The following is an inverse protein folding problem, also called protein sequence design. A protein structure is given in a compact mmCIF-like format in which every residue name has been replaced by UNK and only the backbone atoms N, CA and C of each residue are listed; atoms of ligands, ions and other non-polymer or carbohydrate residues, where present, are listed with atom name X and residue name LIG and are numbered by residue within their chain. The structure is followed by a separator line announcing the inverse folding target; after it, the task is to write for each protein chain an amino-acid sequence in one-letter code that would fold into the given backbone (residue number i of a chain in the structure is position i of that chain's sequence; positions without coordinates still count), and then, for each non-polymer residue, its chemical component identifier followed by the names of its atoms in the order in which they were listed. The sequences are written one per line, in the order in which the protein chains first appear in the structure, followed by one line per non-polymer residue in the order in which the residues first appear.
data_IF_012580217389
#
_entry.id   IF_012580217389
#
_cell.length_a   1.000
_cell.length_b   1.000
_cell.length_c   1.000
_cell.angle_alpha   90.00
_cell.angle_beta   90.00
_cell.angle_gamma   90.00
#
_symmetry.space_group_name_H-M   'P 1'
#
loop_
_entity.id
_entity.type
_entity.pdbx_description
1 polymer ?
#
# COMPACT_ATOMS: atom_id res chain seq x y z
N UNK A 1 11.08 17.59 -43.26
CA UNK A 1 9.30 17.86 -42.94
C UNK A 1 9.10 16.20 -43.11
N UNK A 2 9.18 15.57 -42.02
CA UNK A 2 8.56 14.30 -41.87
C UNK A 2 8.82 13.71 -40.75
N UNK A 3 8.83 13.80 -39.38
CA UNK A 3 9.09 13.10 -38.41
C UNK A 3 8.62 13.76 -37.20
N UNK A 4 6.88 14.20 -37.28
CA UNK A 4 6.47 14.74 -36.21
C UNK A 4 4.91 13.99 -36.05
N UNK A 5 4.80 13.34 -35.33
CA UNK A 5 3.18 12.86 -35.46
C UNK A 5 3.42 11.72 -34.03
N UNK A 6 4.30 11.59 -33.42
CA UNK A 6 4.05 10.74 -31.85
C UNK A 6 3.37 11.23 -30.81
N UNK A 7 3.42 12.53 -30.68
CA UNK A 7 2.91 13.70 -29.64
C UNK A 7 1.16 14.17 -30.14
N UNK A 8 0.51 12.63 -30.57
CA UNK A 8 -1.12 13.19 -30.68
C UNK A 8 -1.52 13.03 -29.06
N UNK A 9 -1.84 14.79 -29.03
CA UNK A 9 -3.04 14.98 -27.86
C UNK A 9 -2.96 13.98 -26.68
N UNK A 10 -2.66 14.34 -25.69
CA UNK A 10 -3.17 13.07 -24.35
C UNK A 10 -4.62 13.34 -24.24
N UNK A 11 -5.04 14.32 -25.24
CA UNK A 11 -6.85 14.84 -24.26
C UNK A 11 -7.56 14.84 -25.50
N UNK A 12 -7.48 13.98 -26.49
CA UNK A 12 -8.43 13.43 -27.60
C UNK A 12 -9.40 12.12 -27.19
N UNK A 13 -10.34 12.52 -26.81
CA UNK A 13 -11.80 11.97 -27.05
C UNK A 13 -11.52 10.27 -26.74
N UNK A 14 -10.80 9.88 -26.10
CA UNK A 14 -10.59 8.17 -25.79
C UNK A 14 -9.80 8.28 -24.22
N UNK A 15 -10.47 7.22 -23.68
CA UNK A 15 -9.65 7.15 -22.62
C UNK A 15 -8.64 7.34 -22.21
N UNK A 16 -8.42 8.62 -21.58
CA UNK A 16 -7.00 9.58 -21.50
C UNK A 16 -5.97 8.20 -21.16
N UNK A 17 -4.50 7.84 -21.39
CA UNK A 17 -3.36 7.29 -21.58
C UNK A 17 -3.19 7.06 -19.46
N UNK A 18 -3.17 6.05 -18.74
CA UNK A 18 -2.79 5.78 -17.55
C UNK A 18 -1.45 6.14 -17.22
N UNK A 19 -1.14 7.02 -15.81
CA UNK A 19 0.50 7.04 -15.41
C UNK A 19 1.16 5.96 -15.93
N UNK A 20 1.18 4.81 -15.49
CA UNK A 20 1.92 3.56 -15.79
C UNK A 20 2.07 3.70 -17.56
N UNK A 21 0.91 3.67 -18.41
CA UNK A 21 1.15 4.11 -19.94
C UNK A 21 1.79 5.07 -20.24
N UNK A 22 1.87 6.16 -19.83
CA UNK A 22 2.54 7.58 -19.83
C UNK A 22 4.18 7.20 -19.51
N UNK A 23 4.60 6.80 -18.10
CA UNK A 23 5.63 6.44 -17.28
C UNK A 23 6.67 5.33 -18.40
N UNK A 24 5.97 4.51 -19.27
CA UNK A 24 6.25 3.78 -19.80
C UNK A 24 6.75 4.28 -21.09
N UNK A 25 5.43 4.81 -22.16
CA UNK A 25 6.32 5.60 -23.36
C UNK A 25 7.60 6.16 -22.95
N UNK A 26 7.52 7.27 -22.06
CA UNK A 26 8.55 7.97 -22.29
C UNK A 26 10.20 7.04 -21.80
N UNK A 27 9.84 5.85 -21.02
CA UNK A 27 11.33 5.03 -20.62
C UNK A 27 11.73 4.72 -22.79
N UNK A 28 10.53 4.08 -23.01
CA UNK A 28 10.86 3.55 -24.15
C UNK A 28 11.58 4.35 -25.31
N UNK A 29 10.96 5.61 -24.89
CA UNK A 29 11.63 6.79 -26.42
C UNK A 29 12.98 6.47 -26.01
N UNK A 30 13.28 6.79 -24.53
CA UNK A 30 14.80 7.08 -23.83
C UNK A 30 15.52 5.99 -24.24
N UNK A 31 14.80 4.72 -24.30
CA UNK A 31 15.86 3.34 -24.71
C UNK A 31 15.77 2.92 -26.06
N UNK A 32 15.23 3.72 -26.96
CA UNK A 32 15.41 3.98 -28.54
C UNK A 32 16.36 4.85 -28.99
N UNK A 33 16.38 6.05 -27.92
CA UNK A 33 17.15 7.26 -28.11
C UNK A 33 18.60 6.85 -27.72
N UNK A 34 18.86 5.84 -27.08
CA UNK A 34 19.80 5.44 -26.53
C UNK A 34 20.78 4.39 -27.61
N UNK A 35 19.45 3.00 -28.17
CA UNK A 35 20.15 2.43 -29.06
C UNK A 35 20.59 3.08 -30.44
N UNK A 36 19.63 4.47 -30.76
CA UNK A 36 20.30 4.55 -31.64
C UNK A 36 21.70 6.12 -32.01
N UNK A 37 21.90 6.52 -30.41
CA UNK A 37 23.23 6.98 -30.31
C UNK A 37 24.43 6.07 -30.05
N UNK A 38 23.87 5.09 -29.66
CA UNK A 38 24.84 4.53 -29.32
C UNK A 38 25.50 3.44 -30.88
N UNK A 39 24.27 3.53 -32.02
CA UNK A 39 25.09 3.32 -33.68
C UNK A 39 25.68 4.16 -34.27
N UNK A 40 25.33 5.63 -33.74
CA UNK A 40 25.70 6.98 -34.73
C UNK A 40 26.52 7.51 -33.59
N UNK A 41 27.92 7.03 -33.52
CA UNK A 41 29.24 8.03 -33.39
C UNK A 41 29.23 9.70 -33.84
N UNK A 42 28.50 10.34 -33.10
CA UNK A 42 28.63 11.87 -33.80
C UNK A 42 27.28 12.21 -34.28
N UNK A 43 26.69 13.04 -33.49
CA UNK A 43 25.70 13.93 -34.12
C UNK A 43 24.34 14.20 -34.06
N UNK A 44 23.49 14.05 -32.65
CA UNK A 44 22.45 14.41 -32.78
C UNK A 44 22.37 14.89 -31.07
N UNK A 45 21.40 16.09 -30.92
CA UNK A 45 20.74 16.79 -29.67
C UNK A 45 19.84 16.42 -30.12
N UNK A 46 18.90 15.64 -29.75
CA UNK A 46 17.61 15.73 -29.66
C UNK A 46 17.19 16.58 -28.05
N UNK A 47 15.70 16.80 -28.11
CA UNK A 47 15.24 18.06 -26.60
C UNK A 47 15.08 16.90 -25.84
N UNK A 48 16.07 16.13 -25.12
CA UNK A 48 15.64 15.47 -23.71
C UNK A 48 16.83 15.80 -23.29
N UNK A 49 16.75 16.57 -21.61
CA UNK A 49 17.66 16.33 -20.68
C UNK A 49 17.49 15.47 -20.39
N UNK A 50 18.50 13.69 -20.72
CA UNK A 50 18.03 12.96 -20.04
C UNK A 50 19.67 12.99 -18.75
N UNK A 51 18.81 13.23 -17.70
CA UNK A 51 19.94 13.15 -16.35
C UNK A 51 20.45 12.15 -15.73
N UNK A 52 21.20 11.05 -16.31
CA UNK A 52 21.83 9.83 -15.97
C UNK A 52 22.20 9.82 -14.49
N UNK A 53 22.30 9.30 -13.82
CA UNK A 53 22.96 9.29 -12.28
C UNK A 53 23.11 7.85 -11.88
N UNK A 54 24.62 7.99 -12.38
CA UNK A 54 25.42 6.53 -12.18
C UNK A 54 25.79 6.22 -10.36
N UNK A 55 24.99 5.38 -10.11
CA UNK A 55 25.68 4.30 -8.78
C UNK A 55 26.38 3.69 -8.65
N UNK A 56 26.86 3.05 -7.12
CA UNK A 56 27.49 1.67 -7.27
C UNK A 56 26.80 0.57 -6.93
N UNK A 57 25.63 0.19 -7.23
CA UNK A 57 24.83 -0.89 -7.76
C UNK A 57 24.16 -0.40 -9.34
N UNK A 58 24.22 0.39 -9.82
CA UNK A 58 23.35 0.15 -11.09
C UNK A 58 23.52 1.61 -11.91
N UNK A 59 23.01 1.90 -13.39
CA UNK A 59 22.45 3.09 -13.90
C UNK A 59 20.68 3.16 -13.27
N UNK A 60 20.38 4.67 -13.16
CA UNK A 60 19.26 4.89 -12.85
C UNK A 60 18.83 6.07 -13.85
N UNK A 61 17.91 5.34 -15.34
CA UNK A 61 17.18 6.28 -15.77
C UNK A 61 16.16 7.42 -15.91
N UNK A 62 16.92 8.65 -15.48
CA UNK A 62 15.43 9.74 -15.24
C UNK A 62 15.35 10.42 -16.86
N UNK A 63 13.83 9.89 -17.14
CA UNK A 63 13.41 10.28 -18.32
C UNK A 63 12.57 11.76 -18.18
N UNK A 64 12.60 13.08 -18.73
CA UNK A 64 12.08 13.83 -18.72
C UNK A 64 11.17 14.47 -20.12
N UNK A 65 10.21 14.24 -20.08
CA UNK A 65 9.45 14.99 -21.42
C UNK A 65 8.36 16.09 -21.13
N UNK A 66 8.34 17.25 -22.06
CA UNK A 66 6.95 17.81 -21.71
C UNK A 66 6.37 17.76 -23.04
N UNK A 67 4.84 17.80 -22.64
CA UNK A 67 4.25 18.34 -24.24
C UNK A 67 4.12 19.70 -24.20
N UNK A 68 3.41 20.13 -26.07
CA UNK A 68 3.18 21.02 -26.42
C UNK A 68 2.41 22.12 -25.50
N UNK A 69 1.64 21.51 -24.61
CA UNK A 69 0.55 21.95 -23.41
C UNK A 69 0.97 22.54 -22.20
N UNK A 70 2.11 22.08 -22.29
CA UNK A 70 2.98 22.38 -20.48
C UNK A 70 3.09 21.49 -19.39
N UNK A 71 2.59 19.73 -20.21
CA UNK A 71 2.41 19.44 -19.10
C UNK A 71 3.73 17.95 -18.97
N UNK A 72 4.61 17.70 -18.19
CA UNK A 72 6.03 17.26 -18.32
C UNK A 72 5.49 15.75 -17.16
N UNK A 73 6.49 14.72 -17.62
CA UNK A 73 6.74 13.60 -16.42
C UNK A 73 8.04 13.19 -16.70
N UNK A 74 8.01 12.58 -15.26
CA UNK A 74 9.65 12.30 -14.64
C UNK A 74 9.34 11.28 -14.36
N UNK A 75 10.29 10.10 -14.80
CA UNK A 75 9.89 8.46 -14.76
C UNK A 75 11.26 7.76 -14.68
N UNK A 76 11.33 7.51 -13.58
CA UNK A 76 12.52 6.21 -13.53
C UNK A 76 12.33 4.94 -13.13
N UNK A 77 12.95 4.17 -13.77
CA UNK A 77 13.45 2.40 -13.89
C UNK A 77 14.71 1.89 -13.62
N UNK A 78 15.24 0.73 -13.10
CA UNK A 78 16.56 -0.11 -13.45
C UNK A 78 16.76 -0.03 -14.74
N UNK A 79 18.26 0.20 -14.90
CA UNK A 79 18.72 0.49 -16.73
C UNK A 79 18.49 -0.78 -17.46
N UNK A 80 17.90 -2.25 -16.82
CA UNK A 80 17.97 -3.25 -17.92
C UNK A 80 16.83 -3.02 -18.33
N UNK A 81 15.98 -2.11 -19.00
CA UNK A 81 15.33 -1.80 -19.69
C UNK A 81 13.99 -2.58 -19.89
N UNK A 82 13.69 -4.01 -19.57
CA UNK A 82 12.80 -4.64 -19.19
C UNK A 82 11.75 -4.53 -18.16
N UNK A 83 12.28 -3.60 -16.83
CA UNK A 83 11.32 -3.73 -16.12
C UNK A 83 10.27 -2.18 -16.33
N UNK A 84 9.03 -2.53 -15.05
CA UNK A 84 8.36 -1.76 -15.46
C UNK A 84 8.28 -0.68 -14.44
N UNK A 85 8.31 0.78 -14.76
CA UNK A 85 8.78 2.05 -14.30
C UNK A 85 8.65 1.53 -12.11
N UNK A 86 9.73 2.46 -11.80
CA UNK A 86 9.77 2.09 -10.02
C UNK A 86 8.78 3.40 -9.86
N UNK A 87 8.86 4.69 -10.21
CA UNK A 87 8.32 5.78 -10.14
C UNK A 87 7.92 6.71 -10.86
N UNK A 88 6.98 7.61 -10.77
CA UNK A 88 6.83 8.41 -11.90
C UNK A 88 5.87 9.83 -11.20
N UNK A 89 6.36 10.92 -11.39
CA UNK A 89 6.24 12.84 -10.85
C UNK A 89 5.19 13.06 -12.49
N UNK A 90 4.31 13.18 -12.59
CA UNK A 90 3.38 14.32 -13.67
C UNK A 90 3.12 15.34 -12.72
N UNK A 91 4.23 16.32 -14.18
CA UNK A 91 4.13 18.03 -13.54
C UNK A 91 3.00 18.27 -14.68
N UNK A 92 1.82 19.29 -14.56
CA UNK A 92 1.09 19.50 -15.31
C UNK A 92 0.55 20.55 -15.15
N UNK A 93 0.58 22.14 -16.43
CA UNK A 93 0.05 23.32 -16.24
C UNK A 93 -1.35 23.45 -15.96
N UNK A 94 -1.95 22.38 -17.22
CA UNK A 94 -3.34 22.16 -16.88
C UNK A 94 -4.15 21.36 -16.09
N UNK A 95 -3.88 20.95 -15.65
CA UNK A 95 -4.26 20.42 -13.67
C UNK A 95 -2.80 20.15 -13.21
N UNK A 96 -3.80 19.04 -11.87
CA UNK A 96 -2.75 18.50 -10.26
C UNK A 96 -2.10 18.12 -10.63
N UNK A 97 -0.71 18.11 -10.00
CA UNK A 97 0.28 17.17 -10.32
C UNK A 97 0.30 15.99 -9.83
N UNK A 98 1.12 14.85 -9.97
CA UNK A 98 0.59 13.56 -9.46
C UNK A 98 2.02 12.86 -9.31
N UNK A 99 1.97 12.22 -8.40
CA UNK A 99 3.16 11.14 -8.21
C UNK A 99 2.86 9.80 -7.75
N UNK A 100 3.54 8.84 -8.50
CA UNK A 100 3.15 7.85 -8.07
C UNK A 100 4.64 6.53 -8.03
N UNK A 101 4.44 5.66 -7.17
CA UNK A 101 4.96 4.47 -6.80
C UNK A 101 4.24 2.90 -6.98
N UNK A 102 5.54 2.90 -7.84
CA UNK A 102 4.86 0.99 -8.34
C UNK A 102 5.48 0.34 -7.58
N UNK A 103 4.93 -1.09 -7.64
CA UNK A 103 5.63 -2.36 -6.84
C UNK A 103 6.63 -2.88 -7.95
N UNK A 104 6.84 -4.25 -7.56
CA UNK A 104 8.10 -4.94 -8.52
C UNK A 104 7.04 -5.69 -10.03
N UNK A 105 6.19 -5.72 -9.65
CA UNK A 105 5.05 -6.19 -10.89
C UNK A 105 5.11 -5.06 -11.80
N UNK A 106 5.11 -3.80 -11.70
CA UNK A 106 4.41 -2.41 -12.21
C UNK A 106 3.31 -1.71 -12.37
N UNK A 107 2.17 -2.29 -10.72
CA UNK A 107 1.73 -1.92 -10.66
C UNK A 107 1.41 -0.37 -9.65
N UNK A 108 0.65 0.47 -10.41
CA UNK A 108 1.29 1.62 -9.19
C UNK A 108 0.50 1.01 -7.85
N UNK A 109 1.10 1.31 -6.43
CA UNK A 109 0.77 1.11 -5.09
C UNK A 109 0.35 2.07 -4.36
N UNK A 110 1.00 3.69 -4.51
CA UNK A 110 0.68 4.74 -3.79
C UNK A 110 0.55 5.98 -5.62
N UNK A 111 -0.97 6.66 -5.35
CA UNK A 111 -0.71 8.15 -6.30
C UNK A 111 -1.25 8.61 -5.10
N UNK A 112 -0.37 10.18 -5.15
CA UNK A 112 -0.62 11.31 -4.55
C UNK A 112 -0.86 12.33 -6.08
N UNK A 113 -2.37 12.82 -5.46
CA UNK A 113 -2.88 13.28 -6.52
C UNK A 113 -2.56 15.40 -5.87
N UNK A 114 -2.54 16.17 -5.94
CA UNK A 114 -2.64 17.23 -5.90
C UNK A 114 -4.09 17.95 -5.62
N UNK A 115 -4.83 17.24 -5.82
CA UNK A 115 -6.03 17.63 -5.52
C UNK A 115 -7.00 16.98 -4.74
N UNK A 116 -6.75 15.98 -4.83
CA UNK A 116 -7.34 14.61 -3.82
C UNK A 116 -6.87 13.67 -3.10
N UNK A 117 -5.17 14.10 -3.10
CA UNK A 117 -4.44 13.44 -1.64
C UNK A 117 -4.26 12.07 -1.93
N UNK A 118 -4.27 10.91 -1.90
CA UNK A 118 -3.77 9.62 -1.68
C UNK A 118 -4.81 9.28 -1.91
N UNK A 119 -5.19 8.68 -3.16
CA UNK A 119 -5.86 7.99 -4.22
C UNK A 119 -5.82 6.45 -4.32
N UNK A 120 -4.47 5.60 -3.78
CA UNK A 120 -4.21 4.48 -3.84
C UNK A 120 -3.67 4.28 -2.77
N UNK A 121 -4.03 3.53 -1.84
CA UNK A 121 -3.07 2.43 -0.82
C UNK A 121 -4.12 1.45 -0.72
N UNK A 122 -3.82 0.22 -1.14
CA UNK A 122 -4.12 -1.22 -0.94
C UNK A 122 -4.06 -1.76 0.31
N UNK A 123 -4.83 -1.84 0.96
CA UNK A 123 -4.56 -2.66 2.56
C UNK A 123 -5.75 -1.85 3.36
N UNK A 124 -5.72 -1.80 5.02
CA UNK A 124 -5.97 -1.08 5.94
C UNK A 124 -4.70 -0.38 6.12
N UNK A 125 -5.33 0.54 7.81
CA UNK A 125 -4.60 1.48 8.06
C UNK A 125 -4.18 1.14 9.29
N UNK A 126 -2.72 0.69 9.19
CA UNK A 126 -2.26 0.12 10.33
C UNK A 126 -1.40 1.25 11.37
N UNK A 127 -1.01 0.68 12.54
CA UNK A 127 0.12 1.21 13.61
C UNK A 127 0.68 0.11 14.00
N UNK A 128 2.61 0.72 13.99
CA UNK A 128 3.62 -0.16 14.33
C UNK A 128 3.48 0.32 16.30
N UNK A 129 3.71 -0.73 16.91
CA UNK A 129 3.50 -0.28 18.51
C UNK A 129 4.81 -1.43 18.84
N UNK A 130 5.06 -0.73 20.60
CA UNK A 130 6.36 -1.80 21.22
C UNK A 130 5.19 -3.16 21.39
N UNK A 131 5.69 -4.20 21.36
CA UNK A 131 4.96 -5.63 22.23
C UNK A 131 5.68 -6.24 23.48
N UNK A 132 4.69 -6.69 23.84
CA UNK A 132 4.84 -7.54 24.52
C UNK A 132 6.22 -8.79 25.53
N UNK A 133 6.98 -8.81 24.58
CA UNK A 133 7.99 -10.19 23.68
C UNK A 133 7.18 -11.13 23.72
N UNK A 134 6.13 -11.11 23.32
CA UNK A 134 5.26 -12.14 22.98
C UNK A 134 5.18 -12.43 21.28
N UNK A 135 5.89 -12.77 20.68
CA UNK A 135 5.74 -12.66 18.69
C UNK A 135 4.28 -12.99 18.61
N UNK A 136 3.46 -11.89 18.17
CA UNK A 136 1.70 -11.86 17.60
C UNK A 136 2.08 -12.83 16.45
N UNK A 137 1.21 -13.93 15.94
CA UNK A 137 1.38 -13.98 14.35
C UNK A 137 0.45 -13.16 13.57
N UNK A 138 0.75 -12.85 12.38
CA UNK A 138 -0.26 -12.23 11.40
C UNK A 138 -1.72 -12.72 11.80
N UNK A 139 -2.67 -11.29 12.00
CA UNK A 139 -4.25 -11.58 11.84
C UNK A 139 -4.72 -11.57 13.47
N UNK A 140 -3.50 -11.97 14.59
CA UNK A 140 -3.52 -12.09 16.19
C UNK A 140 -4.45 -11.07 16.55
N UNK A 141 -5.56 -10.95 17.70
CA UNK A 141 -5.55 -10.19 18.39
C UNK A 141 -5.17 -9.30 19.18
N UNK A 142 -4.93 -7.94 19.47
CA UNK A 142 -3.85 -7.27 20.70
C UNK A 142 -4.73 -7.01 21.76
N UNK A 143 -4.23 -6.02 22.34
CA UNK A 143 -4.82 -5.50 23.75
C UNK A 143 -3.38 -5.04 24.01
N UNK A 144 -4.26 -3.23 25.02
CA UNK A 144 -3.35 -2.28 25.44
C UNK A 144 -2.46 -3.39 26.37
N UNK A 145 -1.28 -3.59 26.91
CA UNK A 145 -0.75 -4.04 28.16
C UNK A 145 -0.84 -2.55 29.18
N UNK A 146 -1.47 -3.03 30.62
CA UNK A 146 -1.40 -2.30 31.35
C UNK A 146 0.04 -2.04 32.12
N UNK A 147 0.73 -2.82 32.40
CA UNK A 147 2.29 -3.07 32.70
C UNK A 147 2.74 -1.91 32.09
N UNK A 148 2.71 -2.07 30.60
CA UNK A 148 3.66 -1.17 29.89
C UNK A 148 2.86 -0.12 28.94
N UNK A 149 3.35 1.18 29.44
CA UNK A 149 3.03 2.60 28.55
C UNK A 149 3.01 2.25 27.29
N UNK A 150 2.19 2.49 26.74
CA UNK A 150 2.27 2.53 25.05
C UNK A 150 2.80 1.25 24.24
N UNK A 151 2.51 -0.29 25.20
CA UNK A 151 2.97 -1.18 24.37
C UNK A 151 1.60 -2.05 24.34
N UNK A 152 1.44 -3.30 23.45
CA UNK A 152 0.28 -3.94 23.04
C UNK A 152 0.89 -5.30 23.42
N UNK A 153 0.03 -6.33 23.91
CA UNK A 153 0.08 -7.57 24.03
C UNK A 153 -1.24 -8.75 23.37
N UNK A 154 -0.53 -9.60 23.28
CA UNK A 154 -2.05 -10.49 22.35
C UNK A 154 -2.56 -10.66 23.40
N UNK A 155 -4.46 -10.34 23.15
CA UNK A 155 -5.55 -10.57 23.63
C UNK A 155 -6.33 -11.92 23.95
N UNK A 156 -6.34 -12.13 26.05
CA UNK A 156 -6.48 -13.97 26.25
C UNK A 156 -7.63 -13.44 26.89
N UNK A 157 -8.61 -12.09 27.15
CA UNK A 157 -9.98 -12.00 27.86
C UNK A 157 -10.65 -11.74 27.18
N UNK A 158 -12.01 -12.61 27.05
CA UNK A 158 -13.10 -12.43 26.35
C UNK A 158 -13.48 -10.81 27.10
N UNK A 159 -14.40 -10.41 25.34
CA UNK A 159 -14.81 -8.59 25.71
C UNK A 159 -13.84 -7.54 26.36
N UNK A 160 -12.21 -7.77 26.14
CA UNK A 160 -11.62 -7.30 27.05
C UNK A 160 -11.41 -5.73 26.28
N UNK A 161 -11.58 -5.04 27.04
CA UNK A 161 -12.28 -2.99 26.84
C UNK A 161 -10.65 -2.86 26.17
N UNK A 162 -9.40 -3.24 26.29
CA UNK A 162 -8.54 -3.26 26.33
C UNK A 162 -8.46 -3.63 24.67
N UNK A 163 -8.74 -4.12 24.26
CA UNK A 163 -8.74 -4.40 22.76
C UNK A 163 -7.79 -3.13 22.06
N UNK A 164 -7.11 -3.40 20.67
CA UNK A 164 -5.86 -2.69 20.29
C UNK A 164 -6.43 -2.72 18.80
N UNK A 165 -6.62 -3.89 18.07
CA UNK A 165 -6.45 -3.96 17.04
C UNK A 165 -5.46 -5.37 16.63
N UNK A 166 -5.76 -5.51 15.13
CA UNK A 166 -5.62 -7.18 14.79
C UNK A 166 -3.97 -6.86 13.99
N UNK A 167 -3.39 -7.70 14.39
CA UNK A 167 -2.02 -7.97 13.48
C UNK A 167 -2.12 -8.15 12.08
N UNK A 168 -1.38 -7.19 11.28
CA UNK A 168 -1.71 -7.00 9.64
C UNK A 168 -0.68 -7.83 9.19
N UNK A 169 -1.12 -8.35 7.84
CA UNK A 169 -0.36 -9.28 7.21
C UNK A 169 -0.64 -11.00 6.82
N UNK A 170 -1.93 -10.87 7.13
CA UNK A 170 -2.51 -12.74 7.45
C UNK A 170 -2.85 -12.81 5.26
N UNK A 171 -2.21 -13.84 4.91
CA UNK A 171 -2.93 -13.83 3.89
C UNK A 171 -2.05 -13.12 2.33
N UNK A 172 -1.24 -12.33 2.58
CA UNK A 172 -0.21 -11.52 2.32
C UNK A 172 -1.07 -10.24 1.84
N UNK A 173 -1.85 -9.95 2.95
CA UNK A 173 -2.31 -8.49 3.38
C UNK A 173 -1.90 -7.86 3.90
N UNK A 174 -1.12 -6.80 3.07
CA UNK A 174 -0.44 -5.60 3.79
C UNK A 174 -1.05 -4.32 3.85
N UNK A 175 -0.68 -3.25 5.07
CA UNK A 175 -1.06 -2.44 5.39
C UNK A 175 -1.03 -1.54 4.34
N UNK A 176 -2.15 -0.51 3.73
CA UNK A 176 -1.70 0.63 2.43
C UNK A 176 -1.19 1.61 3.37
N UNK A 177 -1.59 1.77 4.85
CA UNK A 177 -0.55 2.90 5.07
C UNK A 177 0.07 2.39 6.36
N UNK A 178 0.91 2.81 6.95
CA UNK A 178 1.35 2.05 8.24
C UNK A 178 1.98 3.35 9.00
N UNK A 179 1.72 3.80 10.11
CA UNK A 179 1.97 5.09 10.87
C UNK A 179 2.68 4.04 11.98
N UNK A 180 3.55 5.39 12.03
CA UNK A 180 4.85 4.75 12.97
C UNK A 180 5.99 3.98 12.71
N UNK A 181 6.04 3.97 11.44
CA UNK A 181 6.86 2.99 10.85
C UNK A 181 8.22 2.96 11.02
N UNK A 182 8.96 3.84 11.00
CA UNK A 182 10.47 4.38 11.61
C UNK A 182 10.80 3.92 12.56
N UNK A 183 10.47 3.78 13.75
CA UNK A 183 10.62 3.49 14.87
C UNK A 183 11.63 2.07 15.06
N UNK A 184 12.63 2.54 15.76
CA UNK A 184 13.98 1.84 16.20
C UNK A 184 13.40 0.96 17.51
N UNK A 185 12.66 0.97 17.91
CA UNK A 185 12.22 0.01 19.37
C UNK A 185 12.41 -1.76 19.01
N UNK A 186 13.25 -2.36 19.63
CA UNK A 186 13.01 -3.92 19.37
C UNK A 186 11.52 -4.39 19.67
N UNK A 187 11.65 -5.35 18.67
CA UNK A 187 9.73 -6.12 19.01
C UNK A 187 8.17 -5.72 18.85
N UNK A 188 8.15 -4.80 17.77
CA UNK A 188 7.26 -4.35 17.02
C UNK A 188 6.39 -5.12 16.19
N UNK A 189 5.06 -4.76 16.38
CA UNK A 189 3.98 -4.89 15.79
C UNK A 189 3.19 -4.00 15.44
N UNK A 190 3.00 -4.65 13.81
CA UNK A 190 1.98 -3.96 13.06
C UNK A 190 0.34 -4.20 13.08
N UNK A 191 -0.42 -3.13 13.59
CA UNK A 191 -1.40 -3.62 14.17
C UNK A 191 -2.90 -2.28 13.04
N UNK A 192 -3.32 -2.88 12.51
CA UNK A 192 -4.46 -2.59 11.98
C UNK A 192 -5.44 -1.74 12.87
N UNK A 193 -5.75 -0.49 12.40
CA UNK A 193 -6.90 0.27 13.36
C UNK A 193 -8.04 0.63 12.52
N UNK A 194 -7.92 0.26 11.21
CA UNK A 194 -9.21 0.58 10.70
C UNK A 194 -8.97 -0.08 9.28
N UNK A 195 -10.13 -0.29 8.58
CA UNK A 195 -10.20 -1.09 7.41
C UNK A 195 -10.44 -2.68 7.35
N UNK A 196 -9.80 -3.25 6.18
CA UNK A 196 -10.30 -4.83 6.10
C UNK A 196 -9.09 -5.75 6.43
N UNK A 197 -9.01 -6.37 7.19
CA UNK A 197 -7.79 -7.35 7.74
C UNK A 197 -8.35 -8.70 8.12
N UNK A 198 -7.30 -9.96 7.95
CA UNK A 198 -7.93 -11.16 7.92
C UNK A 198 -7.43 -11.30 9.68
N UNK A 199 -8.61 -12.17 10.36
CA UNK A 199 -8.22 -11.67 11.59
C UNK A 199 -8.62 -13.39 12.09
N UNK A 200 -7.71 -13.73 13.18
CA UNK A 200 -7.66 -14.77 14.04
C UNK A 200 -8.99 -15.02 14.70
N UNK A 201 -9.85 -15.62 14.20
CA UNK A 201 -11.48 -16.07 15.43
C UNK A 201 -11.74 -17.66 15.55
N UNK A 202 -12.05 -17.41 16.62
CA UNK A 202 -12.48 -18.65 17.04
C UNK A 202 -14.47 -18.85 17.53
N UNK A 203 -14.70 -20.04 17.25
CA UNK A 203 -16.15 -20.09 17.66
C UNK A 203 -16.63 -20.57 19.02
N UNK A 204 -15.72 -20.62 19.70
CA UNK A 204 -16.11 -20.68 21.23
C UNK A 204 -17.62 -20.13 22.00
N UNK A 205 -17.71 -18.73 20.74
CA UNK A 205 -18.78 -17.91 21.42
C UNK A 205 -20.15 -18.30 20.26
N UNK A 206 -20.08 -19.50 19.88
CA UNK A 206 -20.82 -19.74 18.81
C UNK A 206 -20.25 -19.58 17.56
N UNK A 207 -21.28 -19.99 16.36
CA UNK A 207 -20.86 -19.52 14.95
C UNK A 207 -20.41 -18.15 14.36
N UNK A 208 -19.63 -18.13 14.00
CA UNK A 208 -19.64 -16.71 13.26
C UNK A 208 -19.56 -16.47 11.45
N UNK A 209 -20.67 -15.33 11.36
CA UNK A 209 -21.15 -15.32 10.02
C UNK A 209 -20.88 -13.65 9.89
N UNK A 210 -21.02 -13.56 8.55
CA UNK A 210 -20.78 -12.55 7.67
C UNK A 210 -21.76 -11.19 8.64
N UNK A 211 -21.27 -10.24 9.15
CA UNK A 211 -21.95 -9.75 9.55
C UNK A 211 -22.30 -9.24 11.07
N UNK A 212 -21.93 -10.82 11.65
CA UNK A 212 -21.54 -10.28 12.86
C UNK A 212 -20.27 -9.53 13.38
N UNK A 213 -20.66 -8.91 14.58
CA UNK A 213 -19.77 -7.92 15.89
C UNK A 213 -18.52 -9.13 16.57
N UNK A 214 -17.62 -8.37 16.46
CA UNK A 214 -16.55 -9.18 16.82
C UNK A 214 -16.07 -9.07 18.01
N UNK A 215 -15.44 -9.44 19.44
CA UNK A 215 -14.71 -9.39 20.44
C UNK A 215 -13.55 -10.22 20.64
N UNK A 216 -12.63 -10.23 21.19
CA UNK A 216 -11.48 -10.75 21.85
C UNK A 216 -12.20 -11.96 22.66
N UNK A 217 -11.05 -13.23 22.46
CA UNK A 217 -11.78 -14.26 23.09
C UNK A 217 -10.45 -14.79 24.08
N UNK A 218 -11.37 -16.08 24.40
CA UNK A 218 -10.78 -16.50 25.60
C UNK A 218 -9.74 -17.36 25.16
N UNK A 219 -9.38 -17.64 23.56
CA UNK A 219 -8.58 -18.38 22.61
C UNK A 219 -7.74 -16.86 22.91
N UNK A 220 -6.17 -17.34 23.36
CA UNK A 220 -5.30 -16.59 23.17
C UNK A 220 -4.86 -15.80 21.54
N UNK A 221 -5.18 -15.07 21.39
CA UNK A 221 -5.37 -13.80 19.82
C UNK A 221 -5.82 -14.11 19.18
N UNK A 222 -7.61 -14.57 19.57
CA UNK A 222 -8.24 -14.50 18.97
C UNK A 222 -9.67 -13.91 18.98
N UNK A 223 -10.25 -13.53 17.86
CA UNK A 223 -11.36 -12.94 18.15
C UNK A 223 -12.70 -13.97 18.06
N UNK A 224 -13.71 -13.83 18.76
CA UNK A 224 -14.88 -14.60 18.56
C UNK A 224 -16.23 -13.35 18.65
N UNK A 225 -17.61 -14.18 18.48
CA UNK A 225 -18.78 -13.61 17.95
C UNK A 225 -18.73 -12.87 19.37
N UNK A 226 -19.70 -11.57 19.01
CA UNK A 226 -20.21 -10.80 20.31
C UNK A 226 -21.54 -11.15 20.83
N UNK A 227 -21.79 -11.93 21.02
CA UNK A 227 -23.41 -12.44 21.84
C UNK A 227 -23.73 -11.37 22.52
N UNK A 228 -23.47 -10.79 23.25
CA UNK A 228 -23.49 -9.97 24.87
C UNK A 228 -23.23 -8.25 24.14
N UNK A 229 -24.27 -7.71 24.01
CA UNK A 229 -24.33 -6.34 23.75
C UNK A 229 -24.02 -5.73 24.80
N UNK A 230 -24.22 -5.89 25.96
CA UNK A 230 -23.49 -4.96 27.22
C UNK A 230 -22.39 -5.41 27.40
N UNK A 231 -21.81 -6.25 27.53
CA UNK A 231 -20.32 -6.50 27.15
C UNK A 231 -19.56 -6.02 26.50
N UNK A 232 -20.33 -6.04 25.02
CA UNK A 232 -19.40 -5.66 23.90
C UNK A 232 -19.17 -4.15 23.81
N UNK A 233 -19.61 -3.21 25.14
CA UNK A 233 -19.40 -2.08 24.79
C UNK A 233 -17.63 -1.64 24.87
N UNK A 234 -17.13 -1.08 23.96
CA UNK A 234 -15.69 -0.66 24.31
C UNK A 234 -14.87 -2.14 24.01
N UNK A 235 -14.94 -2.86 23.74
CA UNK A 235 -14.98 -4.10 22.67
C UNK A 235 -14.56 -4.97 21.72
N UNK A 236 -15.53 -4.07 21.06
CA UNK A 236 -15.73 -4.20 19.85
C UNK A 236 -14.83 -4.05 18.86
N UNK A 237 -14.13 -4.90 18.35
CA UNK A 237 -12.98 -4.79 17.23
C UNK A 237 -13.09 -4.86 15.66
N UNK A 238 -14.87 -5.34 15.36
CA UNK A 238 -15.16 -5.18 13.85
C UNK A 238 -16.34 -6.30 13.94
N UNK A 239 -16.32 -5.68 12.57
CA UNK A 239 -17.59 -7.24 11.76
C UNK A 239 -16.92 -8.38 11.03
N UNK A 240 -17.55 -9.52 11.17
CA UNK A 240 -16.94 -10.40 10.01
C UNK A 240 -17.39 -9.80 8.70
N UNK A 241 -16.66 -9.91 7.60
CA UNK A 241 -16.76 -10.09 6.43
C UNK A 241 -16.92 -10.95 5.49
N UNK A 242 -16.72 -12.48 6.43
CA UNK A 242 -16.97 -13.60 5.75
C UNK A 242 -17.53 -14.55 6.90
N UNK A 243 -18.05 -15.91 6.86
CA UNK A 243 -18.21 -16.77 7.58
C UNK A 243 -16.79 -17.73 8.21
N UNK A 244 -16.75 -17.70 9.70
CA UNK A 244 -15.40 -18.35 10.37
C UNK A 244 -15.78 -20.03 9.49
N UNK A 245 -14.75 -20.60 8.84
CA UNK A 245 -14.90 -22.21 8.64
C UNK A 245 -14.12 -22.91 9.58
N UNK A 246 -14.88 -23.89 10.66
CA UNK A 246 -14.72 -24.97 11.62
C UNK A 246 -14.43 -23.66 12.94
N UNK A 247 -14.17 -24.41 13.47
CA UNK A 247 -13.96 -23.99 14.95
C UNK A 247 -12.71 -22.70 15.34
N UNK A 248 -11.69 -22.85 14.74
CA UNK A 248 -10.57 -21.74 14.34
C UNK A 248 -10.03 -21.49 13.12
N UNK A 249 -9.80 -20.25 12.52
CA UNK A 249 -9.56 -19.68 11.44
C UNK A 249 -9.27 -18.45 11.04
N UNK A 250 -8.94 -17.89 10.04
CA UNK A 250 -8.67 -16.98 9.86
C UNK A 250 -10.15 -16.50 9.17
N UNK A 251 -10.64 -14.80 9.58
CA UNK A 251 -11.74 -14.64 8.95
C UNK A 251 -11.55 -13.12 8.12
N UNK A 252 -12.09 -12.98 6.99
CA UNK A 252 -11.89 -11.12 6.45
C UNK A 252 -13.09 -10.57 7.90
N UNK A 253 -12.36 -9.29 8.01
CA UNK A 253 -13.13 -8.61 9.39
C UNK A 253 -12.43 -6.87 8.80
N UNK A 254 -13.71 -5.92 8.79
CA UNK A 254 -13.88 -4.95 8.86
C UNK A 254 -13.19 -4.13 10.31
N UNK A 255 -12.04 -3.76 10.38
CA UNK A 255 -11.83 -3.48 11.67
C UNK A 255 -12.26 -1.88 12.14
N UNK A 256 -12.45 -1.71 12.86
CA UNK A 256 -12.77 -0.30 13.93
C UNK A 256 -13.08 -0.37 15.07
N UNK A 257 -12.47 -0.05 16.21
CA UNK A 257 -12.38 -0.28 17.71
C UNK A 257 -13.38 1.03 17.80
N UNK A 258 -14.04 0.75 18.75
CA UNK A 258 -15.90 1.25 19.26
C UNK A 258 -15.62 0.95 20.11
#
# INVERSE_FOLDING_TARGET
MAAVSGLAAWSAAGQAPSLRERARAVLTQVARGRSATAMAARGVRETFDEVGVVNSAGEVVVAITADEVGDGIVAWADHTGAAAPKGALLVSDQGAGRVAVFNTAGSPKYILDGNSGLLSATGDMAEMFPSSGETAPPGAVMAIDPERTGALRIAREPYDRRVAGVVSGAKDYRPGITLNAAGTEPNRVTVTLTGTVYCLASSVNGPIRAGDLLTTSAVPGHAMRAGDTAAGRGSILGKALEDLRGERGLVLTLAGLQ
#
